data_IF_793559247373
#
_entry.id   IF_793559247373
#
_cell.length_a   1.000
_cell.length_b   1.000
_cell.length_c   1.000
_cell.angle_alpha   90.00
_cell.angle_beta   90.00
_cell.angle_gamma   90.00
#
_symmetry.space_group_name_H-M   'P 1'
#
loop_
_entity.id
_entity.type
_entity.pdbx_description
1 polymer ?
#
# COMPACT_ATOMS: atom_id res chain seq x y z
N UNK A 1 -2.15 -6.85 -7.45
CA UNK A 1 -3.06 -5.59 -7.10
C UNK A 1 -3.19 -4.56 -7.59
N UNK A 2 -2.09 -3.58 -7.35
CA UNK A 2 -1.76 -2.20 -7.68
C UNK A 2 -1.29 -1.89 -9.09
N UNK A 3 -0.78 -2.61 -9.59
CA UNK A 3 -0.36 -2.44 -10.95
C UNK A 3 -1.51 -2.90 -11.91
N UNK A 4 -2.38 -3.52 -11.69
CA UNK A 4 -3.34 -3.95 -12.20
C UNK A 4 -4.61 -2.90 -12.03
N UNK A 5 -4.37 -2.08 -11.01
CA UNK A 5 -5.43 -1.15 -10.75
C UNK A 5 -4.07 0.28 -11.31
N UNK A 6 -3.53 0.26 -12.29
CA UNK A 6 -2.97 1.25 -12.89
C UNK A 6 -2.04 1.99 -11.59
N UNK A 7 -2.14 1.73 -10.38
CA UNK A 7 -1.23 2.14 -9.71
C UNK A 7 0.38 1.88 -10.06
N UNK A 8 1.43 3.10 -10.42
CA UNK A 8 2.40 3.02 -10.47
C UNK A 8 3.44 3.23 -9.41
N UNK A 9 4.40 2.44 -8.99
CA UNK A 9 5.00 2.76 -7.66
C UNK A 9 6.10 3.66 -7.91
N UNK A 10 6.19 4.25 -7.30
CA UNK A 10 7.46 5.45 -7.27
C UNK A 10 8.54 5.20 -6.24
N UNK A 11 7.81 4.84 -5.05
CA UNK A 11 9.29 4.09 -4.02
C UNK A 11 8.49 2.86 -3.26
N UNK A 12 8.90 2.69 -2.83
CA UNK A 12 8.90 1.16 -1.98
C UNK A 12 10.21 0.53 -0.98
N UNK A 13 9.54 0.75 0.41
CA UNK A 13 10.20 0.58 1.44
C UNK A 13 9.54 -0.73 2.16
N UNK A 14 10.28 -1.69 2.93
CA UNK A 14 10.08 -2.75 3.53
C UNK A 14 10.96 -2.95 4.78
N UNK A 15 10.27 -3.16 5.85
CA UNK A 15 10.82 -3.74 7.15
C UNK A 15 10.54 -4.85 7.42
N UNK A 16 11.50 -5.00 8.89
CA UNK A 16 10.78 -6.49 9.34
C UNK A 16 10.81 -5.96 10.92
N UNK A 17 9.50 -5.65 11.56
CA UNK A 17 9.93 -5.70 12.75
C UNK A 17 9.53 -7.47 13.69
N UNK A 18 9.41 -6.83 15.18
CA UNK A 18 9.48 -8.09 15.94
C UNK A 18 10.15 -8.90 16.70
N UNK A 19 9.96 -9.89 16.83
CA UNK A 19 10.71 -10.86 17.28
C UNK A 19 11.21 -11.76 15.90
N UNK A 20 12.09 -13.05 16.01
CA UNK A 20 12.90 -14.25 15.03
C UNK A 20 11.75 -14.98 15.11
N UNK A 21 10.65 -15.33 16.32
CA UNK A 21 10.02 -16.34 16.21
C UNK A 21 8.58 -16.18 15.85
N UNK A 22 8.07 -14.73 15.72
CA UNK A 22 6.60 -13.90 15.33
C UNK A 22 7.26 -12.59 14.74
N UNK A 23 7.95 -12.55 13.35
CA UNK A 23 8.00 -11.07 12.99
C UNK A 23 6.61 -10.85 12.29
N UNK A 24 6.97 -9.46 12.30
CA UNK A 24 5.80 -8.44 11.54
C UNK A 24 6.51 -7.99 10.30
N UNK A 25 5.97 -8.05 8.89
CA UNK A 25 6.78 -7.49 7.62
C UNK A 25 5.32 -6.26 7.71
N UNK A 26 6.35 -5.57 7.38
CA UNK A 26 5.58 -3.78 7.17
C UNK A 26 6.19 -3.44 5.57
N UNK A 27 5.38 -2.85 4.63
CA UNK A 27 5.42 -2.69 3.44
C UNK A 27 5.11 -0.99 3.45
N UNK A 28 5.63 -0.27 2.80
CA UNK A 28 5.15 0.85 2.51
C UNK A 28 5.36 1.87 0.92
N UNK A 29 4.61 1.96 0.14
CA UNK A 29 4.34 2.26 -0.79
C UNK A 29 3.91 3.22 -1.45
N UNK A 30 4.22 4.28 -2.00
CA UNK A 30 4.51 5.32 -2.55
C UNK A 30 4.01 5.40 -3.54
N UNK A 31 2.87 5.80 -4.61
CA UNK A 31 3.00 6.03 -5.38
C UNK A 31 2.18 7.20 -6.55
N UNK A 32 1.60 6.95 -7.69
CA UNK A 32 0.91 7.52 -8.56
C UNK A 32 -0.14 6.71 -9.39
N UNK A 33 -1.46 6.92 -9.73
CA UNK A 33 -2.13 6.41 -10.11
C UNK A 33 -3.35 7.33 -10.39
N UNK A 34 -3.95 7.24 -11.88
CA UNK A 34 -5.31 8.07 -12.18
C UNK A 34 -6.15 8.04 -11.65
N UNK A 35 -6.09 6.88 -11.11
CA UNK A 35 -7.63 6.02 -10.58
C UNK A 35 -7.83 7.05 -9.15
N UNK A 36 -9.18 7.02 -8.72
CA UNK A 36 -9.97 7.17 -7.84
C UNK A 36 -8.83 6.14 -6.16
N UNK A 37 -9.04 7.06 -4.90
CA UNK A 37 -8.36 6.42 -4.19
C UNK A 37 -9.14 5.33 -3.29
N UNK A 38 -10.02 5.02 -3.59
CA UNK A 38 -11.25 4.10 -3.23
C UNK A 38 -11.05 2.91 -4.00
N UNK A 39 -10.63 3.27 -5.68
CA UNK A 39 -10.11 2.34 -6.64
C UNK A 39 -9.43 1.44 -6.29
N UNK A 40 -7.87 2.36 -5.54
CA UNK A 40 -7.08 0.88 -5.00
C UNK A 40 -7.04 0.86 -3.74
N UNK A 41 -7.98 1.10 -2.65
CA UNK A 41 -8.12 0.28 -1.54
C UNK A 41 -9.57 -0.92 -1.92
N UNK A 42 -10.02 -0.78 -3.04
CA UNK A 42 -10.87 -2.11 -3.31
C UNK A 42 -10.02 -2.75 -3.97
N UNK A 43 -8.96 -2.59 -4.76
CA UNK A 43 -7.87 -4.03 -5.22
C UNK A 43 -7.24 -4.60 -4.82
N UNK A 44 -7.12 -3.62 -2.83
CA UNK A 44 -6.45 -4.58 -2.15
C UNK A 44 -7.59 -5.30 -0.92
N UNK A 45 -8.16 -4.97 -1.24
CA UNK A 45 -9.67 -6.25 -0.19
C UNK A 45 -9.43 -7.70 -0.24
N UNK A 46 -8.88 -8.34 -1.59
CA UNK A 46 -8.04 -9.69 -1.20
C UNK A 46 -7.19 -9.69 0.03
N UNK A 47 -6.07 -8.84 0.18
CA UNK A 47 -5.04 -8.70 1.35
C UNK A 47 -5.53 -8.72 2.52
N UNK A 48 -6.99 -7.57 2.43
CA UNK A 48 -7.35 -7.48 3.80
C UNK A 48 -8.06 -8.73 4.25
N UNK A 49 -8.56 -9.09 4.03
CA UNK A 49 -9.56 -10.79 3.72
C UNK A 49 -8.41 -11.90 4.15
N UNK A 50 -7.43 -11.69 3.85
CA UNK A 50 -6.32 -12.85 3.89
C UNK A 50 -5.03 -12.24 5.20
N UNK A 51 -5.74 -11.49 6.16
CA UNK A 51 -5.54 -10.88 7.31
C UNK A 51 -4.19 -9.79 7.56
N UNK A 52 -4.18 -9.34 6.12
CA UNK A 52 -3.29 -8.24 6.00
C UNK A 52 -3.59 -6.75 6.67
N UNK A 53 -2.95 -6.15 7.55
CA UNK A 53 -3.25 -4.78 7.93
C UNK A 53 -3.05 -3.64 6.71
N UNK A 54 -3.93 -3.10 5.77
CA UNK A 54 -3.66 -2.34 4.78
C UNK A 54 -4.55 -0.81 5.28
N UNK A 55 -3.31 0.21 5.24
CA UNK A 55 -4.08 1.31 4.88
C UNK A 55 -4.08 2.22 3.86
N UNK A 56 -4.53 3.16 2.84
CA UNK A 56 -4.73 3.78 1.99
C UNK A 56 -4.54 5.27 2.16
N UNK A 57 -3.60 6.14 1.52
CA UNK A 57 -4.20 7.74 1.51
C UNK A 57 -3.53 8.17 0.77
N UNK A 58 -4.60 9.14 0.03
CA UNK A 58 -4.05 10.40 -0.48
C UNK A 58 -2.68 10.89 0.02
N UNK A 59 -1.63 11.39 -0.85
CA UNK A 59 -0.63 11.92 -0.50
C UNK A 59 -1.33 13.40 -1.15
N UNK A 60 -1.63 14.75 -0.52
CA UNK A 60 -1.49 16.43 -1.12
C UNK A 60 -0.09 16.55 -1.17
N UNK A 61 0.07 16.19 -2.62
CA UNK A 61 1.20 17.41 -2.90
C UNK A 61 1.01 18.75 -2.54
N UNK A 62 1.61 19.68 -2.03
CA UNK A 62 1.33 21.12 -1.60
C UNK A 62 2.23 21.47 -2.72
N UNK A 63 1.51 21.47 -3.84
CA UNK A 63 2.13 22.99 -4.70
C UNK A 63 2.09 23.96 -4.50
N UNK A 64 3.26 24.46 -3.86
CA UNK A 64 4.00 26.07 -3.75
C UNK A 64 3.19 26.98 -4.84
#
# INVERSE_FOLDING_TARGET
>A
ALAAAGFNILDLESDVAGTASRPVYIMQIAGVADAPVESIEHALEPLRRDGVDVNVSAIETYIG
#
